data_IF_488164348590
#
_entry.id   IF_488164348590
#
_cell.length_a   1.000
_cell.length_b   1.000
_cell.length_c   1.000
_cell.angle_alpha   90.00
_cell.angle_beta   90.00
_cell.angle_gamma   90.00
#
_symmetry.space_group_name_H-M   'P 1'
#
loop_
_entity.id
_entity.type
_entity.pdbx_description
1 polymer ?
#
# COMPACT_ATOMS: atom_id res chain seq x y z
N UNK A 1 9.39 -13.70 13.06
CA UNK A 1 10.21 -12.57 12.32
C UNK A 1 10.85 -11.26 13.08
N UNK A 2 11.68 -10.97 12.57
CA UNK A 2 12.35 -10.01 13.42
C UNK A 2 12.12 -8.69 13.74
N UNK A 3 12.02 -7.75 14.56
CA UNK A 3 11.34 -6.61 14.58
C UNK A 3 12.05 -5.89 13.88
N UNK A 4 11.12 -4.75 13.22
CA UNK A 4 11.32 -3.51 12.38
C UNK A 4 12.52 -2.59 13.16
N UNK A 5 13.07 -2.07 12.79
CA UNK A 5 14.27 -0.79 13.35
C UNK A 5 13.94 0.04 13.33
N UNK A 6 13.34 0.91 12.04
CA UNK A 6 12.56 2.46 11.70
C UNK A 6 11.02 2.01 11.22
N UNK A 7 10.18 3.16 12.33
CA UNK A 7 8.82 3.57 11.92
C UNK A 7 9.01 3.57 10.39
N UNK A 8 7.25 2.52 9.60
CA UNK A 8 7.06 2.59 8.41
C UNK A 8 8.39 1.53 7.52
N UNK A 9 9.09 0.92 8.18
CA UNK A 9 9.65 0.35 7.64
C UNK A 9 9.26 -1.38 7.04
N UNK A 10 8.16 -1.59 7.77
CA UNK A 10 7.23 -2.53 7.44
C UNK A 10 5.86 -2.46 7.63
N UNK A 11 4.77 -2.53 6.54
CA UNK A 11 3.81 -1.70 6.93
C UNK A 11 2.56 -3.13 6.02
N UNK A 12 1.82 -3.50 6.61
CA UNK A 12 0.30 -4.21 5.80
C UNK A 12 -0.25 -3.08 5.59
N UNK A 13 -1.22 -3.90 4.44
CA UNK A 13 -1.97 -2.76 3.53
C UNK A 13 -2.89 -4.00 3.46
N UNK A 14 -4.68 -3.40 3.34
CA UNK A 14 -5.63 -3.95 3.63
C UNK A 14 -6.83 -2.90 2.72
N UNK A 15 -7.99 -3.69 1.93
CA UNK A 15 -8.85 -2.71 1.85
C UNK A 15 -9.93 -3.10 2.39
N UNK A 16 -11.19 -2.08 2.46
CA UNK A 16 -12.72 -2.20 3.36
C UNK A 16 -13.20 -1.30 2.12
N UNK A 17 -14.12 -2.42 1.10
CA UNK A 17 -14.87 -1.98 0.05
C UNK A 17 -16.53 -1.87 0.51
N UNK A 18 -17.14 -1.74 -0.70
CA UNK A 18 -18.17 -2.26 -0.33
C UNK A 18 -19.18 -0.61 0.38
N UNK A 19 -18.45 0.39 0.92
CA UNK A 19 -19.10 1.69 1.45
C UNK A 19 -19.97 2.22 0.38
N UNK A 20 -20.65 3.15 0.82
CA UNK A 20 -21.65 4.14 0.50
C UNK A 20 -20.82 5.13 0.03
N UNK A 21 -21.22 5.37 -1.38
CA UNK A 21 -19.78 6.31 -2.36
C UNK A 21 -20.37 7.43 -2.18
N UNK A 22 -19.26 8.70 -1.85
CA UNK A 22 -19.20 10.12 -1.88
C UNK A 22 -19.41 10.60 -2.66
N UNK A 23 -19.54 11.77 -2.19
CA UNK A 23 -19.63 12.67 -3.46
C UNK A 23 -18.54 12.82 -4.62
N UNK A 24 -16.97 12.82 -3.89
CA UNK A 24 -16.09 12.28 -4.66
C UNK A 24 -16.09 10.97 -5.10
N UNK A 25 -16.99 10.18 -5.41
CA UNK A 25 -17.70 8.97 -5.86
C UNK A 25 -16.33 7.89 -5.72
N UNK A 26 -15.67 7.98 -4.08
CA UNK A 26 -15.42 6.95 -3.34
C UNK A 26 -15.98 6.35 -2.79
N UNK A 27 -15.60 4.82 -3.18
CA UNK A 27 -17.11 3.39 -2.39
C UNK A 27 -16.01 2.69 -1.30
N UNK A 28 -14.66 3.14 -1.31
CA UNK A 28 -13.91 2.14 -0.60
C UNK A 28 -12.68 3.00 0.15
N UNK A 29 -11.98 1.89 0.92
CA UNK A 29 -10.82 2.71 2.18
C UNK A 29 -9.76 1.81 1.95
N UNK A 30 -8.73 2.65 1.30
CA UNK A 30 -7.39 2.01 1.29
C UNK A 30 -7.09 2.13 2.77
N UNK A 31 -6.09 0.68 3.63
CA UNK A 31 -5.95 1.06 5.20
C UNK A 31 -4.57 0.57 5.22
N UNK A 32 -3.27 1.35 5.56
CA UNK A 32 -2.25 1.31 5.24
C UNK A 32 -1.18 1.79 7.22
N UNK A 33 -1.26 -0.03 7.39
CA UNK A 33 -0.63 0.09 9.26
C UNK A 33 0.53 0.13 9.47
N UNK A 34 1.64 1.01 10.14
CA UNK A 34 3.05 0.65 10.49
C UNK A 34 2.84 -0.63 11.88
N UNK A 35 3.48 -2.00 11.25
CA UNK A 35 3.19 -2.79 12.27
C UNK A 35 4.54 -2.51 13.75
N UNK A 36 5.42 -1.70 13.45
CA UNK A 36 6.23 -0.75 14.50
C UNK A 36 5.28 -0.39 15.62
N UNK A 37 4.72 0.58 14.85
CA UNK A 37 4.04 1.78 15.66
C UNK A 37 2.47 1.56 15.91
N UNK A 38 2.32 0.33 15.14
CA UNK A 38 0.55 0.40 15.03
C UNK A 38 -0.33 1.64 14.72
N UNK A 39 0.59 2.84 14.05
CA UNK A 39 -0.24 3.83 13.65
C UNK A 39 -0.66 3.16 12.16
N UNK A 40 -1.93 3.82 11.69
CA UNK A 40 -2.83 3.62 9.82
C UNK A 40 -2.76 4.79 9.49
N UNK A 41 -2.62 4.97 8.39
CA UNK A 41 -3.99 5.66 7.27
C UNK A 41 -4.44 5.21 6.60
N UNK A 42 -5.41 6.13 6.73
CA UNK A 42 -6.81 5.48 5.75
C UNK A 42 -6.92 6.79 4.45
N UNK A 43 -7.09 6.28 3.19
CA UNK A 43 -7.02 6.55 2.07
C UNK A 43 -8.25 5.79 1.16
N UNK A 44 -8.99 7.39 0.72
CA UNK A 44 -10.21 7.40 0.31
C UNK A 44 -9.57 6.58 -1.61
N UNK A 45 -10.12 5.64 -1.62
CA UNK A 45 -9.79 4.72 -3.12
C UNK A 45 -11.54 4.68 -3.71
N UNK A 46 -11.29 4.29 -4.95
CA UNK A 46 -12.62 3.91 -5.77
C UNK A 46 -12.05 2.23 -5.61
N UNK A 47 -13.12 1.26 -5.79
CA UNK A 47 -13.05 0.11 -5.93
C UNK A 47 -12.26 -0.05 -7.37
N UNK A 48 -12.35 0.94 -8.66
CA UNK A 48 -12.20 0.93 -9.68
C UNK A 48 -10.60 1.02 -9.86
N UNK A 49 -10.03 1.78 -9.42
CA UNK A 49 -9.12 2.06 -9.41
C UNK A 49 -7.77 0.91 -9.65
N UNK A 50 -6.78 1.16 -10.85
CA UNK A 50 -6.33 0.06 -11.05
C UNK A 50 -4.88 0.16 -10.68
N UNK A 51 -3.78 -0.52 -10.71
CA UNK A 51 -3.02 -1.06 -9.62
C UNK A 51 -2.42 -0.23 -9.70
N UNK A 52 -2.27 0.25 -11.06
CA UNK A 52 -0.76 2.01 -11.69
C UNK A 52 -1.47 3.51 -10.64
N UNK A 53 -2.83 3.51 -10.50
CA UNK A 53 -3.26 4.55 -9.46
C UNK A 53 -2.59 4.46 -8.40
N UNK A 54 -3.39 3.16 -7.72
CA UNK A 54 -3.38 2.58 -6.34
C UNK A 54 -1.30 2.89 -5.94
N UNK A 55 -0.81 2.43 -6.99
CA UNK A 55 0.83 2.80 -6.60
C UNK A 55 1.02 4.51 -6.67
N UNK A 56 0.94 5.20 -7.77
CA UNK A 56 1.13 6.47 -7.22
C UNK A 56 0.65 7.50 -6.13
N UNK A 57 -1.26 6.74 -5.78
CA UNK A 57 -1.23 6.86 -4.59
C UNK A 57 -0.39 6.87 -3.22
N UNK A 58 -0.06 6.03 -3.10
CA UNK A 58 1.17 5.28 -2.53
C UNK A 58 2.32 6.19 -2.27
N UNK A 59 2.67 6.45 -3.34
CA UNK A 59 4.42 7.18 -3.42
C UNK A 59 4.02 8.63 -3.00
N UNK A 60 3.07 8.64 -3.57
CA UNK A 60 2.50 10.22 -3.01
C UNK A 60 2.36 10.75 -1.72
N UNK A 61 1.66 9.63 -0.91
CA UNK A 61 0.85 9.49 0.38
C UNK A 61 2.08 8.81 1.23
N UNK A 62 2.45 7.77 1.62
CA UNK A 62 3.51 7.02 1.69
C UNK A 62 4.83 7.52 1.69
N UNK A 63 5.60 7.40 0.53
CA UNK A 63 6.65 7.52 0.13
C UNK A 63 6.98 8.78 0.31
N UNK A 64 6.17 9.54 -0.04
CA UNK A 64 6.68 11.29 0.45
C UNK A 64 6.52 11.80 1.60
N UNK A 65 6.05 10.95 2.25
CA UNK A 65 5.70 11.35 4.03
C UNK A 65 6.81 10.95 4.70
N UNK A 66 7.37 9.29 4.40
CA UNK A 66 7.98 8.61 5.41
C UNK A 66 9.24 7.96 4.78
N UNK A 67 9.59 8.45 3.54
CA UNK A 67 11.21 7.76 2.75
C UNK A 67 10.37 6.16 2.45
N UNK A 68 11.68 5.80 1.49
CA UNK A 68 11.73 4.74 0.59
C UNK A 68 11.41 3.30 1.95
N UNK A 69 10.56 2.69 1.77
CA UNK A 69 10.08 1.23 2.14
C UNK A 69 10.67 -0.19 2.01
N UNK A 70 11.07 -0.96 2.90
CA UNK A 70 12.20 -1.35 2.61
C UNK A 70 10.66 -2.87 2.49
N UNK A 71 10.10 -3.19 2.56
CA UNK A 71 9.36 -4.12 2.75
C UNK A 71 7.90 -3.94 2.75
N UNK A 72 6.60 -4.08 1.72
CA UNK A 72 5.28 -4.27 1.77
C UNK A 72 4.82 -5.23 1.66
N UNK A 73 4.19 -5.60 2.92
CA UNK A 73 3.23 -7.19 2.82
C UNK A 73 1.69 -6.69 2.76
N UNK A 74 0.55 -7.61 1.62
CA UNK A 74 -0.04 -7.16 1.15
C UNK A 74 -0.79 -8.54 2.09
N UNK A 75 -2.28 -8.27 2.88
CA UNK A 75 -3.03 -9.50 3.47
C UNK A 75 -3.98 -10.29 2.43
N UNK A 76 -3.79 -10.36 1.38
CA UNK A 76 -4.56 -11.26 0.39
C UNK A 76 -3.43 -12.45 -0.14
N UNK A 77 -3.02 -13.41 0.50
CA UNK A 77 -2.19 -14.59 -0.19
C UNK A 77 -1.05 -13.93 -0.10
N UNK A 78 -0.23 -14.45 0.79
CA UNK A 78 1.48 -14.91 1.33
C UNK A 78 2.59 -14.79 0.32
N UNK A 79 2.38 -13.11 -0.55
CA UNK A 79 3.66 -12.51 -1.10
C UNK A 79 4.20 -11.60 -0.40
N UNK A 80 5.06 -11.58 -0.20
CA UNK A 80 6.29 -10.92 0.50
C UNK A 80 7.12 -10.23 -0.25
N UNK A 81 6.80 -8.80 -0.89
CA UNK A 81 7.06 -8.06 -2.02
C UNK A 81 8.65 -7.31 -1.40
N UNK A 82 9.79 -7.70 -1.61
CA UNK A 82 11.06 -6.38 -1.06
C UNK A 82 11.16 -5.48 -2.27
N UNK A 83 11.08 -4.04 -1.90
CA UNK A 83 10.93 -3.07 -2.80
C UNK A 83 12.60 -2.90 -3.69
N UNK A 84 13.78 -4.08 -2.86
CA UNK A 84 15.27 -4.03 -3.53
C UNK A 84 15.14 -5.02 -4.56
N UNK A 85 13.91 -6.17 -4.88
CA UNK A 85 13.48 -7.06 -6.01
C UNK A 85 13.28 -6.64 -6.96
N UNK A 86 12.74 -5.01 -7.10
CA UNK A 86 11.81 -4.48 -7.79
C UNK A 86 13.09 -3.78 -8.97
N UNK A 87 14.23 -4.11 -9.17
CA UNK A 87 14.97 -3.57 -9.68
C UNK A 87 14.73 -2.80 -10.79
N UNK A 88 15.16 -1.46 -10.92
CA UNK A 88 14.50 0.00 -11.34
C UNK A 88 15.17 -0.68 -12.75
N UNK A 89 14.61 -1.44 -14.00
CA UNK A 89 14.86 -1.11 -15.12
C UNK A 89 14.09 -1.65 -15.69
N UNK A 90 12.98 -0.77 -16.50
CA UNK A 90 11.85 -1.13 -17.23
C UNK A 90 11.29 -2.49 -17.40
N UNK A 91 10.16 -3.04 -16.48
CA UNK A 91 8.81 -3.45 -16.95
C UNK A 91 8.07 -3.49 -16.71
N UNK A 92 6.41 -3.27 -16.74
CA UNK A 92 5.51 -3.11 -16.12
C UNK A 92 4.90 -4.04 -15.31
N UNK A 93 4.93 -3.67 -14.01
CA UNK A 93 4.87 -4.30 -12.35
C UNK A 93 3.11 -5.05 -12.65
N UNK A 94 2.73 -6.15 -13.07
CA UNK A 94 1.37 -7.46 -13.46
C UNK A 94 1.42 -7.67 -11.52
N UNK A 95 0.59 -6.52 -10.72
CA UNK A 95 0.51 -6.82 -9.40
C UNK A 95 -1.90 -7.68 -10.42
N UNK A 96 -1.15 -8.88 -10.30
CA UNK A 96 -2.85 -10.19 -10.53
C UNK A 96 -2.64 -10.52 -11.95
N UNK A 97 -2.06 -11.92 -11.83
CA UNK A 97 -2.83 -12.81 -12.93
C UNK A 97 -3.78 -13.69 -11.48
#
# INVERSE_FOLDING_TARGET
MPIPSWNWERITMDFVVGLPTTVGAYDSIWVVVDRLTKSSHFIHVQVKYRATKLAELHNIQIVRLYGVLVCIVSNRERWLVRMDDLGFGGHALSFYD
#
